data_IF_876225687010
#
_entry.id   IF_876225687010
#
_cell.length_a   1.000
_cell.length_b   1.000
_cell.length_c   1.000
_cell.angle_alpha   90.00
_cell.angle_beta   90.00
_cell.angle_gamma   90.00
#
_symmetry.space_group_name_H-M   'P 1'
#
loop_
_entity.id
_entity.type
_entity.pdbx_description
1 polymer ?
#
# COMPACT_ATOMS: atom_id res chain seq x y z
N UNK A 1 6.21 11.24 -10.18
CA UNK A 1 5.63 12.37 -11.15
C UNK A 1 6.78 12.49 -12.20
N UNK A 2 7.98 13.29 -12.07
CA UNK A 2 8.98 13.35 -12.87
C UNK A 2 8.93 12.32 -13.81
N UNK A 3 9.21 10.39 -13.30
CA UNK A 3 9.91 9.20 -14.06
C UNK A 3 9.08 9.12 -15.01
N UNK A 4 7.71 8.99 -14.30
CA UNK A 4 6.37 8.98 -14.75
C UNK A 4 5.94 9.49 -16.39
N UNK A 5 6.00 10.74 -16.09
CA UNK A 5 6.16 11.93 -17.13
C UNK A 5 6.98 11.67 -17.92
N UNK A 6 8.03 11.77 -17.70
CA UNK A 6 9.53 11.55 -18.60
C UNK A 6 9.01 10.20 -20.00
N UNK A 7 8.47 9.03 -19.26
CA UNK A 7 7.73 7.94 -20.05
C UNK A 7 7.27 8.27 -20.95
N UNK A 8 5.95 9.01 -20.67
CA UNK A 8 5.22 9.75 -21.50
C UNK A 8 5.66 10.61 -22.47
N UNK A 9 6.34 11.42 -22.27
CA UNK A 9 7.13 12.52 -23.40
C UNK A 9 7.78 11.46 -24.11
N UNK A 10 8.63 10.35 -23.80
CA UNK A 10 9.58 9.59 -24.35
C UNK A 10 8.52 8.93 -25.66
N UNK A 11 7.31 7.93 -25.53
CA UNK A 11 6.42 7.50 -25.77
C UNK A 11 6.25 8.28 -26.56
N UNK A 12 5.70 9.76 -26.50
CA UNK A 12 4.97 10.92 -27.61
C UNK A 12 5.73 11.44 -28.81
N UNK A 13 6.92 11.43 -28.07
CA UNK A 13 8.04 11.97 -29.21
C UNK A 13 8.60 10.64 -29.99
N UNK A 14 8.62 9.21 -29.38
CA UNK A 14 9.01 8.13 -30.46
C UNK A 14 8.25 8.20 -31.53
N UNK A 15 6.56 8.25 -30.96
CA UNK A 15 5.12 8.53 -32.42
C UNK A 15 6.11 9.46 -33.34
N UNK A 16 6.13 10.70 -32.68
CA UNK A 16 6.08 11.87 -33.88
C UNK A 16 7.37 11.64 -34.72
N UNK A 17 8.63 11.31 -33.92
CA UNK A 17 9.84 11.67 -34.99
C UNK A 17 10.43 10.25 -35.78
N UNK A 18 8.74 9.80 -35.93
CA UNK A 18 9.09 8.35 -37.10
C UNK A 18 7.94 6.95 -36.75
N UNK A 19 8.16 6.84 -35.53
CA UNK A 19 7.33 5.39 -34.65
C UNK A 19 7.80 4.29 -35.19
N UNK A 20 9.50 3.79 -35.35
CA UNK A 20 9.63 2.52 -35.75
C UNK A 20 9.16 1.46 -35.27
N UNK A 21 8.67 1.83 -33.63
CA UNK A 21 7.85 0.55 -32.81
C UNK A 21 6.65 0.59 -33.41
N UNK A 22 6.06 1.00 -34.30
CA UNK A 22 4.55 1.03 -34.66
C UNK A 22 3.40 1.13 -33.91
N UNK A 23 3.64 1.70 -32.53
CA UNK A 23 2.57 1.95 -31.38
C UNK A 23 1.16 2.61 -32.52
N UNK A 24 0.62 1.51 -31.86
CA UNK A 24 -0.98 1.93 -31.87
C UNK A 24 -1.37 2.99 -30.97
N UNK A 25 -1.57 4.50 -31.52
CA UNK A 25 -1.99 5.65 -30.26
C UNK A 25 -3.34 5.43 -29.75
N UNK A 26 -4.45 4.49 -30.20
CA UNK A 26 -5.28 4.00 -29.61
C UNK A 26 -5.49 2.91 -28.52
N UNK A 27 -4.07 2.00 -28.60
CA UNK A 27 -3.88 1.06 -27.98
C UNK A 27 -2.65 1.56 -27.04
N UNK A 28 -2.43 2.57 -26.23
CA UNK A 28 -1.81 3.16 -25.29
C UNK A 28 -2.36 3.00 -23.69
N UNK A 29 -1.66 2.36 -22.79
CA UNK A 29 -1.93 2.02 -21.69
C UNK A 29 -1.62 3.08 -20.55
N UNK A 30 -0.40 3.43 -21.28
CA UNK A 30 0.43 4.21 -20.28
C UNK A 30 -0.26 5.93 -19.71
N UNK A 31 -0.68 6.27 -18.38
CA UNK A 31 -1.23 7.79 -18.78
C UNK A 31 0.00 8.88 -18.11
N UNK A 32 -0.31 9.59 -17.58
CA UNK A 32 0.26 10.80 -17.21
C UNK A 32 0.06 10.89 -15.63
N UNK A 33 0.73 11.66 -15.47
CA UNK A 33 0.40 11.60 -13.17
C UNK A 33 0.80 12.77 -12.81
N UNK A 34 -0.06 13.44 -11.84
CA UNK A 34 0.21 14.85 -11.08
C UNK A 34 -0.26 14.45 -10.10
N UNK A 35 0.34 14.61 -8.90
CA UNK A 35 0.09 14.72 -7.28
C UNK A 35 -0.75 15.70 -6.96
N UNK A 36 -2.19 15.89 -7.29
CA UNK A 36 -3.00 16.85 -7.36
C UNK A 36 -4.81 15.91 -7.06
N UNK A 37 -5.37 16.64 -6.37
CA UNK A 37 -6.88 15.79 -6.97
C UNK A 37 -8.02 16.90 -8.08
N UNK A 38 -7.12 16.52 -8.95
CA UNK A 38 -7.94 17.07 -10.28
C UNK A 38 -8.68 16.32 -11.04
N UNK A 39 -10.16 16.59 -10.76
CA UNK A 39 -11.17 15.96 -11.71
C UNK A 39 -10.99 16.21 -13.61
N UNK A 40 -10.43 17.39 -14.07
CA UNK A 40 -10.79 18.19 -14.89
C UNK A 40 -9.71 17.07 -16.00
N UNK A 41 -8.56 16.32 -15.43
CA UNK A 41 -7.22 15.84 -16.01
C UNK A 41 -7.68 13.99 -16.20
N UNK A 42 -8.99 13.68 -15.61
CA UNK A 42 -9.00 11.92 -15.98
C UNK A 42 -9.53 11.41 -17.35
N UNK A 43 -9.91 12.73 -18.34
CA UNK A 43 -10.51 12.04 -19.80
C UNK A 43 -9.45 13.60 -20.26
N UNK A 44 -8.53 13.52 -21.32
CA UNK A 44 -7.84 14.50 -22.33
C UNK A 44 -7.95 14.23 -23.51
N UNK A 45 -7.90 15.12 -24.32
CA UNK A 45 -6.98 14.70 -26.11
C UNK A 45 -6.31 15.57 -25.75
N UNK A 46 -4.81 14.96 -26.38
CA UNK A 46 -3.37 15.61 -25.95
C UNK A 46 -3.18 15.69 -27.47
N UNK A 47 -1.48 16.51 -28.06
CA UNK A 47 -0.98 16.54 -29.13
C UNK A 47 -1.78 17.12 -30.56
N UNK A 48 -2.56 18.24 -29.89
CA UNK A 48 -3.22 18.98 -30.73
C UNK A 48 -2.83 19.94 -30.93
N UNK A 49 -2.97 21.08 -32.33
CA UNK A 49 -2.26 22.40 -32.55
C UNK A 49 -1.75 21.46 -33.88
N UNK A 50 -0.27 22.23 -34.45
CA UNK A 50 0.05 22.35 -35.48
C UNK A 50 0.74 20.73 -35.87
N UNK A 51 1.28 20.31 -36.66
CA UNK A 51 1.68 18.93 -37.15
C UNK A 51 3.10 18.87 -36.11
N UNK A 52 4.23 19.78 -36.21
CA UNK A 52 5.14 20.03 -35.43
C UNK A 52 4.64 19.78 -33.56
N UNK A 53 3.41 19.84 -33.06
CA UNK A 53 3.41 19.96 -31.70
C UNK A 53 3.17 18.43 -31.35
N UNK A 54 2.44 17.55 -32.37
CA UNK A 54 2.29 15.74 -32.22
C UNK A 54 1.37 15.45 -32.81
N UNK A 55 1.08 14.15 -32.15
CA UNK A 55 0.16 13.61 -32.78
C UNK A 55 -1.47 13.26 -32.17
N UNK A 56 -2.40 13.28 -32.28
CA UNK A 56 -3.74 13.76 -31.57
C UNK A 56 -3.91 12.40 -30.89
N UNK A 57 -4.41 12.08 -29.48
CA UNK A 57 -4.82 10.76 -29.18
C UNK A 57 -5.53 11.42 -27.78
N UNK A 58 -6.33 10.71 -27.43
CA UNK A 58 -6.67 9.96 -26.03
C UNK A 58 -5.98 9.85 -25.32
N UNK A 59 -5.72 10.48 -23.93
CA UNK A 59 -4.92 10.17 -23.37
C UNK A 59 -5.84 10.71 -21.41
N UNK A 60 -5.06 10.08 -20.46
CA UNK A 60 -5.61 11.04 -19.22
C UNK A 60 -4.66 11.00 -17.98
N UNK A 61 -4.74 11.85 -17.03
CA UNK A 61 -3.20 11.64 -15.50
C UNK A 61 -4.60 10.74 -14.22
N UNK A 62 -3.81 10.04 -13.57
CA UNK A 62 -3.71 9.56 -12.69
C UNK A 62 -2.63 10.26 -11.64
N UNK A 63 -3.33 10.49 -10.22
CA UNK A 63 -2.70 10.32 -9.12
C UNK A 63 -1.29 9.89 -9.24
N UNK A 64 -0.30 10.39 -9.29
CA UNK A 64 1.37 9.97 -8.89
C UNK A 64 1.25 9.07 -7.83
N UNK A 65 0.41 8.80 -7.04
CA UNK A 65 0.35 7.41 -6.27
C UNK A 65 0.04 6.32 -7.13
N UNK A 66 -0.41 6.34 -7.65
CA UNK A 66 -1.35 5.30 -8.70
C UNK A 66 -0.59 5.18 -9.78
N UNK A 67 1.04 5.37 -10.08
CA UNK A 67 2.09 5.15 -11.19
C UNK A 67 2.44 3.75 -10.65
N UNK A 68 2.68 3.04 -11.66
CA UNK A 68 3.48 1.32 -11.72
C UNK A 68 4.46 1.73 -11.07
N UNK A 69 5.31 3.39 -11.84
CA UNK A 69 6.39 3.90 -11.02
C UNK A 69 6.58 3.59 -9.67
N UNK A 70 5.45 3.84 -8.86
CA UNK A 70 5.30 4.04 -7.53
C UNK A 70 5.51 2.55 -7.34
N UNK A 71 4.93 1.46 -7.41
CA UNK A 71 5.25 0.26 -7.07
C UNK A 71 6.07 -0.54 -7.55
N UNK A 72 6.65 -0.40 -8.50
CA UNK A 72 8.10 -0.64 -9.39
C UNK A 72 9.18 -0.10 -8.01
N UNK A 73 8.98 1.18 -7.81
CA UNK A 73 9.57 1.66 -6.70
C UNK A 73 9.69 1.10 -5.16
N UNK A 74 8.58 0.28 -4.96
CA UNK A 74 8.67 0.54 -3.63
C UNK A 74 8.93 -1.60 -3.89
N UNK A 75 8.44 -1.95 -4.59
CA UNK A 75 9.06 -3.42 -4.92
C UNK A 75 10.64 -3.45 -5.19
N UNK A 76 11.26 -2.45 -5.90
CA UNK A 76 13.03 -2.51 -5.64
C UNK A 76 13.60 -2.93 -4.72
N UNK A 77 14.64 -4.08 -5.01
CA UNK A 77 15.78 -3.89 -3.91
C UNK A 77 16.70 -3.17 -3.98
N UNK A 78 17.14 -2.49 -5.30
CA UNK A 78 17.95 -1.72 -5.35
C UNK A 78 17.90 -0.64 -6.29
N UNK A 79 18.54 -0.10 -7.25
CA UNK A 79 18.73 0.63 -8.50
C UNK A 79 18.83 0.59 -9.88
N UNK A 80 19.26 -1.07 -9.45
CA UNK A 80 19.67 -1.57 -10.77
C UNK A 80 18.34 -2.67 -11.12
N UNK A 81 17.50 -3.05 -9.53
CA UNK A 81 16.42 -3.70 -10.02
C UNK A 81 15.09 -3.00 -10.18
N UNK A 82 15.56 -1.77 -9.60
CA UNK A 82 14.35 -0.38 -10.05
C UNK A 82 14.38 -0.43 -11.39
N UNK A 83 15.86 0.19 -11.93
CA UNK A 83 15.92 0.31 -13.41
C UNK A 83 15.42 -0.73 -14.45
N UNK A 84 15.74 -2.17 -13.90
CA UNK A 84 15.29 -3.34 -14.96
C UNK A 84 13.75 -3.72 -14.42
N UNK A 85 13.19 -3.54 -13.53
CA UNK A 85 11.79 -3.54 -13.72
C UNK A 85 10.71 -1.91 -14.41
N UNK A 86 11.66 -0.95 -14.44
CA UNK A 86 11.33 0.26 -14.92
C UNK A 86 11.01 -0.21 -16.40
N UNK A 87 12.10 -1.10 -16.85
CA UNK A 87 11.77 -1.49 -18.27
C UNK A 87 10.77 -2.10 -18.80
N UNK A 88 10.62 -2.96 -17.88
CA UNK A 88 9.77 -4.36 -18.07
C UNK A 88 8.17 -3.35 -18.27
N UNK A 89 8.29 -2.28 -17.93
CA UNK A 89 6.76 -1.94 -17.96
C UNK A 89 6.31 -1.65 -19.46
N UNK A 90 5.09 -1.83 -19.73
CA UNK A 90 4.22 -1.91 -21.21
C UNK A 90 3.80 -0.49 -21.11
N UNK A 91 3.77 -0.38 -21.78
CA UNK A 91 3.02 1.84 -21.83
C UNK A 91 1.81 1.09 -23.64
N UNK A 92 2.01 0.27 -23.74
CA UNK A 92 1.29 0.14 -24.96
C UNK A 92 1.25 -1.18 -25.90
N UNK A 93 0.47 -1.28 -26.87
CA UNK A 93 0.93 -2.39 -27.87
C UNK A 93 0.74 -2.01 -29.35
N UNK A 94 1.97 -2.38 -30.28
CA UNK A 94 1.55 -1.55 -31.64
C UNK A 94 0.31 -2.49 -32.18
N UNK A 95 0.68 -2.40 -33.99
CA UNK A 95 -0.35 -2.75 -34.82
C UNK A 95 -0.84 -4.24 -34.98
N UNK A 96 0.76 -4.79 -34.28
CA UNK A 96 0.11 -6.07 -34.48
C UNK A 96 -0.27 -6.71 -33.36
N UNK A 97 -0.36 -5.79 -32.15
CA UNK A 97 -0.58 -6.48 -30.65
C UNK A 97 0.21 -6.63 -30.28
N UNK A 98 1.30 -6.66 -30.44
CA UNK A 98 2.48 -7.16 -29.15
C UNK A 98 3.15 -5.77 -28.49
N UNK A 99 3.25 -6.23 -27.43
CA UNK A 99 3.31 -5.06 -26.52
C UNK A 99 4.44 -4.69 -26.25
N UNK A 100 4.65 -2.89 -26.33
CA UNK A 100 6.06 -1.74 -26.19
C UNK A 100 6.25 -1.81 -24.79
N UNK A 101 7.34 -2.04 -24.37
CA UNK A 101 7.84 -1.11 -23.32
C UNK A 101 8.94 -0.57 -23.29
N UNK A 102 8.71 0.18 -22.03
CA UNK A 102 9.83 1.36 -21.34
C UNK A 102 11.14 1.32 -21.80
N UNK A 103 11.68 0.02 -21.77
CA UNK A 103 13.55 -0.38 -22.42
C UNK A 103 13.30 -0.36 -23.82
N UNK A 104 12.14 -0.57 -24.50
CA UNK A 104 12.71 -0.73 -26.25
C UNK A 104 12.36 0.88 -26.66
N UNK A 105 11.91 1.96 -25.34
CA UNK A 105 11.91 3.52 -25.92
C UNK A 105 13.48 3.45 -25.07
N UNK A 106 14.26 3.29 -24.81
CA UNK A 106 15.16 3.23 -24.16
C UNK A 106 14.90 4.55 -22.58
N UNK A 107 13.89 4.39 -22.13
CA UNK A 107 13.70 5.21 -21.23
C UNK A 107 13.66 4.82 -19.56
N UNK A 108 14.25 3.54 -19.71
CA UNK A 108 14.48 2.69 -18.02
C UNK A 108 15.87 3.47 -17.22
N UNK A 109 16.29 3.79 -18.29
CA UNK A 109 18.41 4.52 -17.46
C UNK A 109 17.91 5.68 -17.08
N UNK A 110 17.51 6.70 -17.89
CA UNK A 110 17.02 7.96 -17.22
C UNK A 110 16.01 8.16 -16.56
N UNK A 111 14.85 7.40 -16.62
CA UNK A 111 13.71 7.28 -15.32
C UNK A 111 14.55 6.67 -13.75
N UNK A 112 15.19 6.01 -14.28
CA UNK A 112 16.35 5.58 -13.04
C UNK A 112 17.31 6.40 -12.37
N UNK A 113 17.78 7.17 -13.21
CA UNK A 113 18.44 8.70 -12.87
C UNK A 113 17.43 9.87 -12.10
N UNK A 114 16.56 9.78 -12.48
CA UNK A 114 15.47 10.51 -11.68
C UNK A 114 15.25 9.80 -10.85
N UNK A 115 15.05 8.66 -9.97
CA UNK A 115 14.76 7.97 -9.08
C UNK A 115 16.31 7.91 -7.95
N UNK A 116 17.25 8.03 -8.56
CA UNK A 116 18.46 7.67 -7.97
C UNK A 116 18.37 8.03 -6.07
N UNK A 117 18.08 9.44 -5.74
CA UNK A 117 18.13 10.30 -4.93
C UNK A 117 16.97 9.91 -3.84
N UNK A 118 15.64 10.04 -4.65
CA UNK A 118 14.30 9.32 -4.38
C UNK A 118 14.35 8.03 -3.20
N UNK A 119 14.99 6.91 -4.21
CA UNK A 119 15.46 5.42 -3.65
C UNK A 119 16.02 5.66 -2.04
N UNK A 120 16.07 6.53 -1.66
CA UNK A 120 16.96 6.77 -0.60
C UNK A 120 15.99 7.04 1.04
N UNK A 121 15.71 5.39 1.51
CA UNK A 121 14.46 5.93 2.83
C UNK A 121 14.98 7.06 3.53
N UNK A 122 13.79 7.61 4.19
CA UNK A 122 13.65 9.24 4.66
C UNK A 122 13.65 8.77 6.15
N UNK A 123 14.13 8.78 6.79
CA UNK A 123 14.37 8.66 8.12
C UNK A 123 13.48 10.04 9.32
N UNK A 124 13.09 9.77 9.96
CA UNK A 124 12.49 11.12 10.74
C UNK A 124 12.23 9.90 11.79
N UNK A 125 11.22 10.95 13.12
CA UNK A 125 11.07 10.18 14.62
C UNK A 125 9.99 10.43 14.55
N UNK A 126 8.98 9.46 15.87
CA UNK A 126 7.77 9.62 16.86
C UNK A 126 8.07 10.96 17.30
N UNK A 127 7.10 10.97 18.39
CA UNK A 127 6.95 12.33 19.40
C UNK A 127 7.92 11.37 20.17
N UNK A 128 8.12 10.40 20.80
CA UNK A 128 9.10 9.88 21.58
C UNK A 128 10.49 9.63 20.92
N UNK A 129 10.85 10.21 20.00
CA UNK A 129 11.80 10.13 19.62
C UNK A 129 12.59 8.69 18.78
N UNK A 130 11.18 7.40 18.20
CA UNK A 130 11.74 6.21 17.95
C UNK A 130 11.47 6.92 16.41
N UNK A 131 13.15 5.91 16.13
CA UNK A 131 13.31 6.46 14.67
C UNK A 131 12.27 5.80 13.54
N UNK A 132 11.81 6.28 12.71
CA UNK A 132 10.85 5.67 11.82
C UNK A 132 11.02 5.98 10.53
N UNK A 133 11.53 5.35 9.23
CA UNK A 133 11.00 5.46 7.80
C UNK A 133 9.88 5.67 7.13
N UNK A 134 10.12 6.96 6.83
CA UNK A 134 8.85 7.07 5.73
C UNK A 134 9.34 6.93 4.39
N UNK A 135 8.95 6.19 3.56
CA UNK A 135 8.93 5.66 2.09
C UNK A 135 8.14 4.96 1.07
N UNK A 136 8.20 5.66 0.20
CA UNK A 136 6.84 5.08 -0.94
C UNK A 136 5.70 5.20 -0.32
N UNK A 137 4.39 4.89 -1.28
CA UNK A 137 3.41 4.94 -0.88
C UNK A 137 2.36 4.65 -2.46
N UNK A 138 2.24 3.35 -2.68
CA UNK A 138 1.40 2.65 -3.83
C UNK A 138 -0.32 3.02 -3.13
N UNK A 139 -1.24 2.88 -4.08
CA UNK A 139 -2.38 2.15 -4.18
C UNK A 139 -2.08 0.60 -3.10
N UNK A 140 -3.22 0.84 -2.45
CA UNK A 140 -3.83 -0.98 -1.60
C UNK A 140 -4.67 -1.45 -2.68
N UNK A 141 -5.41 -0.51 -3.53
CA UNK A 141 -6.30 -1.61 -4.13
C UNK A 141 -5.41 -1.80 -5.93
N UNK A 142 -5.15 -1.19 -6.19
CA UNK A 142 -4.50 -1.39 -8.16
C UNK A 142 -3.16 -2.09 -7.85
N UNK A 143 -2.34 -1.67 -6.99
CA UNK A 143 -1.37 -2.05 -5.97
C UNK A 143 -1.25 -2.65 -4.88
N UNK A 144 0.24 -2.68 -4.17
CA UNK A 144 0.31 -3.83 -3.32
C UNK A 144 -0.04 -2.81 -1.95
N UNK A 145 0.31 -1.63 -1.67
CA UNK A 145 -0.30 -1.08 -0.40
C UNK A 145 0.73 -0.97 0.43
N UNK A 146 1.74 -0.91 0.29
CA UNK A 146 2.89 -1.78 1.27
C UNK A 146 3.94 0.04 1.22
N UNK A 147 4.50 0.29 2.27
CA UNK A 147 5.82 0.85 1.98
C UNK A 147 6.91 0.26 1.21
N UNK A 148 8.05 0.66 0.87
CA UNK A 148 9.13 0.29 0.19
C UNK A 148 9.84 -0.83 0.77
N UNK A 149 10.26 -1.86 0.08
CA UNK A 149 11.05 -3.31 0.09
C UNK A 149 12.53 -2.39 1.36
N UNK A 150 13.35 -1.81 0.47
CA UNK A 150 14.31 -0.73 0.94
C UNK A 150 14.26 -0.19 2.13
N UNK A 151 13.41 0.00 2.57
CA UNK A 151 12.78 0.80 3.89
C UNK A 151 12.67 -0.22 5.20
N UNK A 152 12.08 -1.13 4.50
CA UNK A 152 11.52 -2.32 5.56
C UNK A 152 12.71 -3.27 5.90
N UNK A 153 13.56 -3.41 4.55
CA UNK A 153 14.96 -4.31 4.98
C UNK A 153 16.25 -3.75 5.56
N UNK A 154 16.62 -1.74 5.45
CA UNK A 154 17.16 -1.04 5.99
C UNK A 154 16.67 -1.26 7.70
N UNK A 155 15.40 -1.16 8.02
CA UNK A 155 14.53 -0.90 9.34
C UNK A 155 15.16 -2.80 10.30
N UNK A 156 15.36 -3.46 9.34
CA UNK A 156 15.15 -5.04 9.50
C UNK A 156 17.20 -5.04 9.78
N UNK A 157 17.79 -3.95 9.55
CA UNK A 157 19.63 -4.32 9.81
C UNK A 157 19.78 -3.59 10.91
N UNK A 158 18.85 -2.57 11.22
CA UNK A 158 19.21 -1.47 12.26
C UNK A 158 18.54 -1.81 13.36
N UNK A 159 17.10 -2.58 13.63
CA UNK A 159 16.66 -2.70 14.94
C UNK A 159 16.23 -4.31 14.90
N UNK A 160 16.19 -4.75 16.16
CA UNK A 160 15.53 -6.14 16.72
C UNK A 160 13.96 -5.81 16.50
N UNK A 161 13.38 -4.73 16.10
CA UNK A 161 12.09 -5.26 16.19
C UNK A 161 11.73 -3.82 15.09
N UNK A 162 10.83 -4.61 13.78
CA UNK A 162 10.53 -3.85 12.80
C UNK A 162 8.83 -3.55 12.47
N UNK A 163 8.31 -2.98 13.27
CA UNK A 163 6.77 -2.82 12.71
C UNK A 163 6.45 -2.18 11.63
N UNK A 164 5.64 -2.99 10.72
CA UNK A 164 5.16 -2.02 9.03
C UNK A 164 3.79 -2.25 8.73
N UNK A 165 3.30 -1.76 8.13
CA UNK A 165 1.84 -1.81 7.48
C UNK A 165 1.85 -1.41 5.96
N UNK A 166 0.38 -2.19 5.65
CA UNK A 166 -0.13 -2.46 4.64
C UNK A 166 -1.60 -1.80 4.62
N UNK A 167 -1.86 -1.18 3.39
CA UNK A 167 -3.22 -0.33 3.43
C UNK A 167 -4.21 -1.48 3.31
N UNK A 168 -5.54 -0.38 3.77
CA UNK A 168 -6.75 -1.43 4.01
C UNK A 168 -7.12 -2.36 4.91
N UNK A 169 -8.05 -3.53 5.01
CA UNK A 169 -7.78 -4.34 5.64
C UNK A 169 -7.30 -5.49 5.52
N UNK A 170 -7.42 -6.49 6.57
CA UNK A 170 -6.43 -7.75 6.04
C UNK A 170 -6.65 -8.65 4.76
N UNK A 171 -7.92 -8.50 3.97
CA UNK A 171 -8.48 -8.62 3.07
C UNK A 171 -7.43 -7.93 1.71
N UNK A 172 -6.99 -6.70 1.98
CA UNK A 172 -6.05 -6.22 0.69
C UNK A 172 -4.49 -5.96 1.17
N UNK A 173 -4.42 -5.62 2.25
CA UNK A 173 -3.39 -4.87 2.63
C UNK A 173 -2.65 -5.99 3.46
N UNK A 174 -2.99 -6.55 3.99
CA UNK A 174 -1.75 -7.61 4.61
C UNK A 174 -1.68 -8.97 3.78
N UNK A 175 -2.75 -9.50 2.44
CA UNK A 175 -2.78 -10.06 1.60
C UNK A 175 -1.89 -9.91 0.53
N UNK A 176 -1.84 -8.54 0.55
CA UNK A 176 -0.89 -8.36 -0.85
C UNK A 176 0.49 -7.72 0.16
N UNK A 177 0.79 -7.89 1.52
CA UNK A 177 2.00 -7.45 2.00
C UNK A 177 2.65 -9.75 2.06
N UNK A 178 1.95 -9.84 1.95
CA UNK A 178 1.98 -11.51 2.30
C UNK A 178 2.28 -12.05 0.89
N UNK A 179 1.43 -12.06 -0.05
CA UNK A 179 1.76 -13.04 -1.20
C UNK A 179 2.47 -11.62 -2.81
N UNK A 180 2.79 -10.45 -1.93
CA UNK A 180 3.62 -9.79 -3.14
C UNK A 180 4.82 -9.75 -2.31
N UNK A 181 4.70 -8.69 -1.58
CA UNK A 181 5.54 -7.96 -0.77
C UNK A 181 6.15 -9.36 0.03
N UNK A 182 6.46 -10.08 0.40
CA UNK A 182 7.34 -10.88 1.50
C UNK A 182 7.94 -11.76 0.37
N UNK A 183 6.78 -12.43 -0.83
CA UNK A 183 7.34 -13.02 -1.58
C UNK A 183 8.67 -12.59 -2.58
N UNK A 184 8.45 -11.39 -3.18
CA UNK A 184 9.64 -10.56 -3.93
C UNK A 184 10.71 -10.24 -3.06
N UNK A 185 10.72 -9.96 -1.78
CA UNK A 185 11.27 -9.49 -1.16
C UNK A 185 12.38 -10.34 -0.13
N UNK A 186 12.09 -11.64 -0.11
CA UNK A 186 12.39 -12.85 1.00
C UNK A 186 12.08 -12.05 2.65
N UNK A 187 10.81 -11.53 2.83
CA UNK A 187 10.61 -11.28 4.17
C UNK A 187 9.77 -12.23 4.51
N UNK A 188 9.78 -12.25 6.08
CA UNK A 188 9.26 -13.11 6.73
C UNK A 188 8.41 -12.67 7.90
N UNK A 189 7.35 -12.27 8.25
CA UNK A 189 6.71 -12.13 9.23
C UNK A 189 6.89 -12.80 10.79
N UNK A 190 7.40 -12.10 11.82
CA UNK A 190 6.94 -12.93 12.83
C UNK A 190 5.90 -12.80 13.69
N UNK A 191 5.26 -11.66 13.46
CA UNK A 191 3.46 -11.39 14.55
C UNK A 191 2.87 -10.55 13.38
N UNK A 192 1.63 -10.31 13.67
CA UNK A 192 0.82 -9.66 12.92
C UNK A 192 -0.04 -9.04 13.91
N UNK A 193 -0.07 -7.81 14.22
CA UNK A 193 -1.55 -7.21 14.85
C UNK A 193 -3.02 -6.84 13.81
N UNK A 194 -3.83 -7.16 14.48
CA UNK A 194 -4.97 -7.10 13.70
C UNK A 194 -5.74 -5.60 14.52
N UNK A 195 -5.57 -4.82 13.76
CA UNK A 195 -6.31 -3.40 14.75
C UNK A 195 -7.97 -3.39 14.28
N UNK A 196 -8.67 -3.22 15.51
CA UNK A 196 -9.89 -2.87 15.32
C UNK A 196 -10.44 -2.13 16.29
N UNK A 197 -12.01 -1.58 16.31
CA UNK A 197 -12.16 -0.40 16.99
C UNK A 197 -13.96 -1.23 17.32
N UNK A 198 -14.41 -1.04 19.08
CA UNK A 198 -15.75 -1.60 19.03
C UNK A 198 -16.56 -0.79 18.03
N UNK A 199 -16.63 0.65 17.88
CA UNK A 199 -17.35 1.26 17.07
C UNK A 199 -17.47 0.45 15.44
N UNK A 200 -16.34 0.16 14.81
CA UNK A 200 -16.16 -0.16 13.73
C UNK A 200 -16.75 -1.54 13.40
N UNK A 201 -16.69 -2.30 14.52
CA UNK A 201 -17.14 -3.61 14.77
C UNK A 201 -19.01 -3.53 14.65
N UNK A 202 -19.56 -2.79 15.50
CA UNK A 202 -21.20 -1.95 15.63
C UNK A 202 -21.04 -1.80 14.04
N UNK A 203 -20.95 -1.09 13.43
CA UNK A 203 -21.04 -0.46 12.18
C UNK A 203 -21.11 -1.61 11.42
N UNK A 204 -20.46 -2.52 11.01
CA UNK A 204 -20.46 -3.92 10.87
C UNK A 204 -21.93 -4.79 10.94
N UNK A 205 -22.11 -4.56 12.26
CA UNK A 205 -23.53 -5.23 12.73
C UNK A 205 -24.51 -4.33 12.20
N UNK A 206 -24.36 -3.12 11.67
CA UNK A 206 -25.73 -2.19 10.68
C UNK A 206 -25.55 -1.17 11.75
N UNK A 207 -25.12 -0.70 13.03
CA UNK A 207 -25.08 0.49 13.29
C UNK A 207 -24.98 1.22 12.66
N UNK A 208 -25.66 2.51 12.03
CA UNK A 208 -25.64 3.55 11.50
C UNK A 208 -24.45 4.20 12.17
N UNK A 209 -23.63 5.79 11.47
CA UNK A 209 -22.59 5.74 11.82
C UNK A 209 -22.49 7.10 12.66
N UNK A 210 -23.71 7.55 12.96
CA UNK A 210 -24.19 8.62 14.00
C UNK A 210 -24.82 8.08 15.39
N UNK A 211 -24.80 6.86 15.29
CA UNK A 211 -25.30 6.37 16.58
C UNK A 211 -24.26 5.22 16.99
N UNK A 212 -22.79 5.04 16.72
CA UNK A 212 -22.37 4.54 16.78
C UNK A 212 -21.32 4.62 18.91
N UNK A 213 -21.73 5.74 19.28
CA UNK A 213 -21.17 6.23 20.55
C UNK A 213 -22.28 5.94 21.28
N UNK A 214 -23.29 4.80 21.41
CA UNK A 214 -24.02 4.26 22.32
C UNK A 214 -23.97 2.74 22.70
N UNK A 215 -23.67 1.74 23.29
CA UNK A 215 -23.80 0.81 24.00
C UNK A 215 -24.57 -0.34 22.74
N UNK A 216 -23.96 -1.13 22.23
CA UNK A 216 -25.07 -2.34 21.64
C UNK A 216 -24.36 -3.50 21.42
N UNK A 217 -24.09 -4.30 22.30
CA UNK A 217 -24.03 -5.66 22.57
C UNK A 217 -24.13 -6.67 21.58
N UNK A 218 -25.90 -6.38 20.73
CA UNK A 218 -26.41 -7.31 19.87
C UNK A 218 -25.35 -7.36 18.45
N UNK A 219 -25.32 -5.39 18.42
CA UNK A 219 -25.09 -4.89 16.83
C UNK A 219 -23.27 -5.41 16.99
N UNK A 220 -22.77 -5.16 18.41
CA UNK A 220 -20.92 -5.97 18.47
C UNK A 220 -21.07 -7.43 17.91
N UNK A 221 -21.76 -8.28 18.61
CA UNK A 221 -22.00 -9.66 18.42
C UNK A 221 -22.33 -10.05 17.16
N UNK A 222 -23.03 -9.32 16.52
CA UNK A 222 -23.11 -9.33 14.84
C UNK A 222 -22.23 -9.00 13.51
N UNK A 223 -21.52 -8.00 14.18
CA UNK A 223 -20.21 -7.44 13.04
C UNK A 223 -18.93 -8.02 13.80
N UNK A 224 -18.49 -8.53 15.07
CA UNK A 224 -17.68 -9.29 15.21
C UNK A 224 -16.88 -10.48 14.53
N UNK A 225 -18.52 -11.04 13.44
CA UNK A 225 -17.85 -12.09 12.42
C UNK A 225 -16.53 -11.36 11.28
N UNK A 226 -16.74 -10.11 10.88
CA UNK A 226 -15.29 -9.43 10.29
C UNK A 226 -14.66 -9.52 10.77
N UNK A 227 -13.97 -9.35 12.02
CA UNK A 227 -12.90 -9.20 12.55
C UNK A 227 -12.12 -10.58 12.71
N UNK A 228 -12.91 -11.75 12.92
CA UNK A 228 -12.90 -13.36 13.25
C UNK A 228 -12.27 -13.29 11.57
N UNK A 229 -12.99 -12.86 10.78
CA UNK A 229 -12.61 -14.19 9.49
C UNK A 229 -11.36 -13.06 8.98
N UNK A 230 -11.09 -12.42 9.45
CA UNK A 230 -9.20 -11.82 8.97
C UNK A 230 -8.30 -12.39 10.04
N UNK A 231 -8.76 -12.47 11.46
CA UNK A 231 -8.08 -13.71 12.30
C UNK A 231 -8.18 -14.99 11.65
N UNK A 232 -9.03 -15.64 11.14
CA UNK A 232 -8.78 -16.91 10.61
C UNK A 232 -8.15 -16.79 9.20
N UNK A 233 -8.35 -15.48 8.44
CA UNK A 233 -7.16 -15.45 7.53
C UNK A 233 -5.60 -15.40 7.90
N UNK A 234 -5.10 -14.98 8.64
CA UNK A 234 -3.91 -14.66 9.56
C UNK A 234 -3.80 -16.08 10.18
N UNK A 235 -4.39 -16.12 10.99
CA UNK A 235 -3.86 -17.78 11.57
C UNK A 235 -4.35 -19.21 11.19
N UNK A 236 -5.25 -19.27 10.53
CA UNK A 236 -5.65 -20.68 9.70
C UNK A 236 -4.99 -20.70 8.11
N UNK A 237 -4.85 -19.55 7.17
CA UNK A 237 -4.59 -19.13 6.20
C UNK A 237 -2.80 -19.12 6.10
N UNK A 238 -2.42 -18.29 6.61
CA UNK A 238 -0.89 -18.03 6.62
C UNK A 238 -0.78 -18.85 7.41
N UNK A 239 -1.12 -18.98 8.19
CA UNK A 239 0.01 -19.71 9.62
C UNK A 239 1.01 -18.72 10.20
N UNK A 240 0.50 -17.86 10.43
CA UNK A 240 1.30 -16.47 11.27
C UNK A 240 0.51 -16.61 12.30
N UNK A 241 1.45 -15.67 13.74
CA UNK A 241 1.02 -15.52 14.87
C UNK A 241 0.50 -14.62 14.73
N UNK A 242 -0.86 -13.85 15.82
CA UNK A 242 -1.71 -12.73 15.63
C UNK A 242 -1.78 -12.37 17.04
N UNK A 243 -1.96 -11.10 17.49
CA UNK A 243 -3.11 -10.43 18.06
C UNK A 243 -4.17 -9.69 17.34
N UNK A 244 -5.20 -9.40 18.13
CA UNK A 244 -5.95 -8.24 17.75
C UNK A 244 -5.63 -7.16 18.97
N UNK A 245 -5.43 -5.85 18.65
CA UNK A 245 -4.96 -4.53 19.20
C UNK A 245 -6.39 -3.70 19.04
N UNK A 246 -7.37 -3.71 19.92
CA UNK A 246 -8.58 -2.73 20.24
C UNK A 246 -8.34 -1.32 20.41
N UNK A 247 -8.45 -0.47 19.71
CA UNK A 247 -7.78 0.81 19.94
C UNK A 247 -8.96 1.71 20.58
N UNK A 248 -8.64 1.85 22.04
CA UNK A 248 -10.08 2.27 23.01
C UNK A 248 -10.10 3.67 22.52
N UNK A 249 -11.78 3.73 22.72
CA UNK A 249 -12.73 5.14 22.86
C UNK A 249 -13.12 5.38 23.67
N UNK A 250 -13.65 6.89 24.21
CA UNK A 250 -14.21 7.14 25.56
C UNK A 250 -15.25 6.32 25.99
N UNK A 251 -16.19 6.16 24.97
CA UNK A 251 -17.22 5.29 24.74
C UNK A 251 -17.69 4.42 24.76
N UNK A 252 -16.51 3.29 24.65
CA UNK A 252 -16.61 2.10 24.41
C UNK A 252 -16.58 1.49 25.79
N UNK A 253 -17.48 0.83 26.04
CA UNK A 253 -18.13 0.09 27.20
C UNK A 253 -16.99 -0.94 27.75
N UNK A 254 -16.92 -1.40 28.80
CA UNK A 254 -15.83 -2.54 29.45
C UNK A 254 -16.90 -3.94 29.02
N UNK A 255 -18.03 -4.24 28.85
CA UNK A 255 -18.54 -4.94 28.30
C UNK A 255 -19.07 -5.32 26.90
N UNK A 256 -18.47 -4.38 26.08
CA UNK A 256 -18.16 -4.07 24.55
C UNK A 256 -16.65 -4.79 24.52
N UNK A 257 -15.65 -4.32 25.41
CA UNK A 257 -14.04 -4.94 25.54
C UNK A 257 -14.35 -6.46 25.58
N UNK A 258 -14.85 -6.73 26.75
CA UNK A 258 -15.11 -8.08 27.14
C UNK A 258 -15.65 -9.11 26.24
N UNK A 259 -16.66 -8.44 25.35
CA UNK A 259 -17.32 -9.53 24.47
C UNK A 259 -16.22 -9.66 23.24
N UNK A 260 -15.41 -8.49 23.02
CA UNK A 260 -14.79 -8.89 21.76
C UNK A 260 -13.73 -9.47 22.36
N UNK A 261 -12.57 -9.66 23.50
CA UNK A 261 -12.05 -10.51 24.28
C UNK A 261 -12.73 -11.77 24.33
N UNK A 262 -13.74 -12.34 24.10
CA UNK A 262 -14.13 -13.30 24.35
C UNK A 262 -13.96 -13.94 23.47
N UNK A 263 -14.49 -13.03 22.30
CA UNK A 263 -15.15 -14.02 21.30
C UNK A 263 -13.49 -14.63 20.05
N UNK A 264 -12.64 -13.14 20.35
CA UNK A 264 -10.95 -13.89 19.97
C UNK A 264 -10.54 -15.14 20.18
N UNK A 265 -10.57 -15.35 21.61
CA UNK A 265 -9.80 -16.33 22.60
C UNK A 265 -11.08 -17.62 22.08
N UNK A 266 -11.78 -17.64 21.49
CA UNK A 266 -12.85 -18.83 20.87
C UNK A 266 -11.58 -18.97 20.01
N UNK A 267 -10.88 -18.71 18.99
CA UNK A 267 -9.97 -18.85 18.08
C UNK A 267 -8.52 -19.10 18.61
N UNK A 268 -8.20 -18.65 19.91
CA UNK A 268 -6.96 -18.72 20.25
C UNK A 268 -5.87 -17.48 20.19
N UNK A 269 -6.24 -16.26 19.70
CA UNK A 269 -5.55 -15.29 19.71
C UNK A 269 -6.36 -14.20 20.56
N UNK A 270 -5.13 -13.97 21.28
CA UNK A 270 -5.55 -12.40 22.58
C UNK A 270 -6.24 -11.51 21.91
N UNK A 271 -6.35 -10.86 22.96
CA UNK A 271 -6.28 -9.51 22.38
C UNK A 271 -5.65 -7.81 23.33
N UNK A 272 -5.50 -7.61 22.81
CA UNK A 272 -4.85 -6.34 23.50
C UNK A 272 -5.69 -5.13 23.56
N UNK A 273 -5.75 -4.46 24.81
CA UNK A 273 -6.25 -3.00 24.83
C UNK A 273 -5.32 -1.91 24.16
N UNK A 274 -5.48 -0.90 23.40
CA UNK A 274 -4.34 0.04 23.11
C UNK A 274 -4.94 1.42 23.42
N UNK A 275 -4.25 2.09 24.31
CA UNK A 275 -4.72 3.47 24.47
C UNK A 275 -3.42 4.73 24.08
N UNK A 276 -2.35 3.87 23.22
CA UNK A 276 -1.10 4.65 22.52
C UNK A 276 -1.75 6.22 22.11
N UNK A 277 -2.90 6.83 21.70
CA UNK A 277 -3.42 7.92 20.98
C UNK A 277 -3.55 8.50 22.61
N UNK A 278 -4.09 8.09 23.56
CA UNK A 278 -4.30 9.31 24.89
C UNK A 278 -3.06 9.26 25.72
N UNK A 279 -2.22 7.97 25.66
CA UNK A 279 -1.15 7.83 26.98
C UNK A 279 0.12 7.37 26.40
N UNK A 280 0.43 7.34 24.75
CA UNK A 280 1.83 7.67 23.95
C UNK A 280 2.43 5.77 24.16
N UNK A 281 3.85 5.77 23.99
CA UNK A 281 3.76 4.11 24.46
C UNK A 281 3.35 3.83 25.78
N UNK A 282 3.39 4.25 26.68
CA UNK A 282 3.23 3.45 27.88
C UNK A 282 1.24 3.08 27.48
N UNK A 283 0.44 3.72 26.86
CA UNK A 283 -0.55 3.06 26.30
C UNK A 283 -0.70 1.94 25.35
N UNK A 284 0.75 1.59 25.10
CA UNK A 284 0.96 0.41 23.99
C UNK A 284 1.83 -0.88 24.56
N UNK A 285 2.09 -1.48 26.05
CA UNK A 285 2.66 -1.84 26.91
C UNK A 285 1.98 -3.08 26.91
N UNK A 286 1.01 -3.46 26.95
CA UNK A 286 0.18 -4.37 26.87
C UNK A 286 0.12 -5.31 25.51
N UNK A 287 0.12 -4.66 24.31
CA UNK A 287 0.41 -4.88 23.15
C UNK A 287 1.60 -5.28 22.86
N UNK A 288 2.70 -4.44 23.39
CA UNK A 288 3.89 -4.77 23.03
C UNK A 288 4.67 -6.11 23.71
N UNK A 289 4.00 -6.03 25.12
CA UNK A 289 4.53 -7.68 25.56
C UNK A 289 3.87 -8.57 24.28
N UNK A 290 1.99 -8.76 24.28
CA UNK A 290 1.62 -9.91 23.44
C UNK A 290 2.34 -9.78 22.24
N UNK A 291 2.76 -9.09 21.40
CA UNK A 291 3.79 -8.89 19.91
C UNK A 291 5.06 -9.51 20.39
N UNK A 292 5.73 -9.44 21.20
CA UNK A 292 7.21 -9.95 22.31
C UNK A 292 6.79 -11.36 22.27
N UNK A 293 5.84 -11.86 22.90
CA UNK A 293 5.69 -13.27 23.02
C UNK A 293 5.11 -13.70 22.21
N UNK A 294 4.32 -13.32 21.22
CA UNK A 294 4.20 -14.13 19.66
C UNK A 294 5.62 -14.37 19.02
N UNK A 295 6.40 -13.27 19.00
CA UNK A 295 7.95 -13.52 17.89
C UNK A 295 9.06 -14.47 18.51
N UNK A 296 8.82 -15.26 19.84
CA UNK A 296 8.81 -16.02 20.24
C UNK A 296 8.66 -17.68 20.23
N UNK A 297 7.75 -17.37 19.66
CA UNK A 297 7.25 -18.88 19.59
C UNK A 297 7.70 -19.63 17.88
#
# INVERSE_FOLDING_TARGET
GAANNLLAAMLDNHIHQGNELGIDVRSITWRRRVDMNDRQLRNVVDGLGARADGVAREDGFDITVASEVMAAFCLASDIMDLKARLGRIVVGYNYEGQPVTAEQLKANGAMAALLKDALKPNLVQTLEGTPAFVHGGPFANIAHGCNSVIATRMAMHFADYVVTEGGFGADLGAEKFLDIKCRMANLKPDAVIIVATVRALKYNGGVPKDQLNNENLQALEAGIPNLLKHVENITQVYKLPAVVAINEFPTDTQAEVELVRTKCKELGVNVALSQVWAKGGEGGIELAEEVLRLCEQ
#
